data_IF_274153586806
#
_entry.id   IF_274153586806
#
_cell.length_a   1.000
_cell.length_b   1.000
_cell.length_c   1.000
_cell.angle_alpha   90.00
_cell.angle_beta   90.00
_cell.angle_gamma   90.00
#
_symmetry.space_group_name_H-M   'P 1'
#
loop_
_entity.id
_entity.type
_entity.pdbx_description
1 polymer ?
#
# COMPACT_ATOMS: atom_id res chain seq x y z
N UNK A 1 4.37 -23.03 -12.83
CA UNK A 1 3.80 -23.55 -11.61
C UNK A 1 4.07 -22.84 -10.96
N UNK A 2 2.77 -21.87 -10.42
CA UNK A 2 2.82 -20.58 -9.18
C UNK A 2 2.75 -22.04 -7.78
N UNK A 3 3.82 -21.56 -7.27
CA UNK A 3 3.70 -22.42 -5.85
C UNK A 3 2.79 -21.92 -4.76
N UNK A 4 1.56 -22.14 -4.36
CA UNK A 4 0.32 -21.57 -3.94
C UNK A 4 1.28 -21.75 -2.03
N UNK A 5 1.50 -20.93 -1.33
CA UNK A 5 1.45 -21.25 0.04
C UNK A 5 1.14 -20.48 0.46
N UNK A 6 -0.19 -20.72 1.52
CA UNK A 6 -0.87 -19.68 2.15
C UNK A 6 -1.09 -20.42 3.48
N UNK A 7 -1.26 -19.25 4.30
CA UNK A 7 -1.33 -19.02 5.71
C UNK A 7 -3.00 -18.79 6.34
N UNK A 8 -3.49 -19.56 7.12
CA UNK A 8 -4.80 -19.29 7.95
C UNK A 8 -5.13 -19.81 9.81
N UNK A 9 -6.06 -19.20 9.99
CA UNK A 9 -6.21 -19.41 11.47
C UNK A 9 -7.66 -19.90 11.62
N UNK A 10 -7.65 -21.38 12.11
CA UNK A 10 -8.44 -22.44 12.21
C UNK A 10 -9.34 -22.19 13.80
N UNK A 11 -10.34 -22.19 14.27
CA UNK A 11 -11.07 -22.39 15.54
C UNK A 11 -11.84 -23.47 15.42
N UNK A 12 -11.50 -24.62 16.38
CA UNK A 12 -12.31 -26.10 16.46
C UNK A 12 -13.89 -26.03 17.24
N UNK A 13 -14.31 -24.76 17.27
CA UNK A 13 -16.12 -24.65 17.85
C UNK A 13 -16.43 -23.33 18.00
N UNK A 14 -17.58 -23.26 17.86
CA UNK A 14 -18.57 -21.86 17.90
C UNK A 14 -18.21 -21.34 19.07
N UNK A 15 -17.76 -20.02 19.30
CA UNK A 15 -16.89 -19.63 20.63
C UNK A 15 -15.60 -19.97 21.47
N UNK A 16 -15.24 -20.72 20.63
CA UNK A 16 -13.98 -20.68 21.42
C UNK A 16 -12.86 -19.73 21.46
N UNK A 17 -11.95 -18.92 21.62
CA UNK A 17 -10.93 -18.41 21.75
C UNK A 17 -9.31 -18.75 20.78
N UNK A 18 -9.60 -20.27 21.00
CA UNK A 18 -8.13 -21.16 20.93
C UNK A 18 -8.13 -21.28 19.43
N UNK A 19 -7.85 -20.06 18.72
CA UNK A 19 -7.55 -20.00 17.37
C UNK A 19 -5.91 -20.94 17.14
N UNK A 20 -5.53 -21.81 16.34
CA UNK A 20 -4.15 -22.08 15.26
C UNK A 20 -3.84 -21.64 14.14
N UNK A 21 -2.91 -21.02 14.01
CA UNK A 21 -2.42 -20.72 12.73
C UNK A 21 -1.99 -22.33 12.19
N UNK A 22 -2.35 -21.92 11.10
CA UNK A 22 -1.85 -23.43 10.13
C UNK A 22 -1.19 -22.70 8.67
N UNK A 23 -0.36 -22.83 8.38
CA UNK A 23 0.23 -23.47 6.85
C UNK A 23 -0.18 -24.02 5.57
N UNK A 24 -0.22 -23.98 4.80
CA UNK A 24 -0.62 -24.85 3.86
C UNK A 24 0.08 -25.05 2.17
N UNK A 25 0.85 -25.99 2.13
CA UNK A 25 1.61 -26.40 1.23
C UNK A 25 0.52 -27.28 0.49
N UNK A 26 1.67 -27.42 -1.31
CA UNK A 26 1.64 -28.68 -1.82
C UNK A 26 1.75 -29.83 -2.06
N UNK A 27 3.05 -29.42 -1.31
CA UNK A 27 3.98 -30.89 -0.83
C UNK A 27 2.99 -31.63 0.78
N UNK A 28 2.80 -30.69 1.98
CA UNK A 28 2.92 -31.15 3.12
C UNK A 28 1.65 -30.84 3.26
N UNK A 29 0.28 -30.53 2.40
CA UNK A 29 -1.13 -29.89 3.23
C UNK A 29 -0.59 -29.21 4.21
N UNK A 30 -1.50 -29.51 4.97
CA UNK A 30 -2.00 -28.63 6.25
C UNK A 30 -0.94 -28.95 7.51
N UNK A 31 -0.48 -28.11 7.94
CA UNK A 31 0.64 -27.97 8.52
C UNK A 31 0.05 -27.17 9.96
N UNK A 32 -0.02 -27.32 11.21
CA UNK A 32 -0.67 -26.30 12.25
C UNK A 32 0.96 -25.89 12.86
N UNK A 33 0.81 -24.45 12.57
CA UNK A 33 1.92 -23.51 13.65
C UNK A 33 1.20 -24.33 15.36
N UNK A 34 2.12 -25.19 15.29
CA UNK A 34 1.93 -25.15 17.16
C UNK A 34 2.81 -24.76 17.99
N UNK A 35 2.27 -24.13 19.26
CA UNK A 35 3.27 -23.92 20.03
C UNK A 35 2.33 -24.93 21.49
N UNK A 36 2.93 -25.45 22.22
CA UNK A 36 2.24 -25.76 23.40
C UNK A 36 1.30 -24.89 24.00
N UNK A 37 -0.11 -25.70 23.56
CA UNK A 37 -1.20 -25.02 24.38
C UNK A 37 -1.66 -23.60 24.49
N UNK A 38 -0.58 -22.96 23.47
CA UNK A 38 -1.26 -21.33 23.41
C UNK A 38 -1.83 -20.52 22.15
N UNK A 39 -3.07 -19.40 22.05
CA UNK A 39 -3.68 -19.50 21.20
C UNK A 39 -2.28 -18.91 19.40
N UNK A 40 -2.70 -19.02 18.66
CA UNK A 40 -1.82 -18.24 17.91
C UNK A 40 -2.59 -17.88 16.41
N UNK A 41 -1.69 -16.85 15.34
CA UNK A 41 -2.48 -16.22 14.20
C UNK A 41 -1.44 -16.13 13.11
N UNK A 42 -1.52 -16.22 11.92
CA UNK A 42 -0.88 -16.19 11.38
C UNK A 42 -1.45 -15.10 10.45
N UNK A 43 -0.28 -14.09 9.73
CA UNK A 43 -0.78 -13.14 9.12
C UNK A 43 -0.01 -12.75 7.40
N UNK A 44 0.73 -13.52 7.56
CA UNK A 44 1.99 -13.74 6.35
C UNK A 44 2.66 -14.61 6.04
N UNK A 45 3.13 -15.48 4.78
CA UNK A 45 3.77 -16.24 4.54
C UNK A 45 5.10 -16.12 3.23
N UNK A 46 6.27 -16.05 3.60
CA UNK A 46 7.84 -16.05 2.79
C UNK A 46 7.72 -17.05 1.46
N UNK A 47 8.02 -16.83 0.91
CA UNK A 47 8.70 -17.89 -0.44
C UNK A 47 9.07 -19.42 0.10
N UNK A 48 9.98 -19.07 1.27
CA UNK A 48 10.32 -20.21 1.88
C UNK A 48 9.70 -20.83 2.76
N UNK A 49 8.50 -20.58 2.97
CA UNK A 49 7.25 -21.09 4.07
C UNK A 49 7.43 -20.59 5.12
N UNK A 50 7.92 -19.62 5.96
CA UNK A 50 8.54 -19.10 6.82
C UNK A 50 6.78 -18.40 7.30
N UNK A 51 6.50 -18.33 8.46
CA UNK A 51 5.28 -17.63 8.90
C UNK A 51 5.54 -16.43 9.96
N UNK A 52 4.64 -15.42 9.23
CA UNK A 52 4.66 -14.11 10.48
C UNK A 52 3.38 -14.27 10.92
N UNK A 53 3.21 -14.11 12.18
CA UNK A 53 2.42 -13.96 13.27
C UNK A 53 2.10 -13.50 14.47
N UNK A 54 1.80 -13.91 15.27
CA UNK A 54 1.56 -13.73 16.83
C UNK A 54 0.77 -15.11 17.52
N UNK A 55 1.83 -15.33 18.70
CA UNK A 55 1.18 -16.11 19.66
C UNK A 55 0.90 -15.42 21.42
N UNK A 56 -0.40 -16.15 21.65
CA UNK A 56 -0.49 -15.50 23.06
C UNK A 56 0.10 -16.16 24.31
N UNK A 57 1.10 -15.29 24.78
CA UNK A 57 2.34 -15.99 25.60
C UNK A 57 1.37 -15.17 27.06
N UNK A 58 1.33 -16.04 28.14
CA UNK A 58 0.77 -15.39 29.54
C UNK A 58 0.14 -14.34 29.34
N UNK A 59 -1.23 -14.52 28.53
CA UNK A 59 -1.79 -12.97 28.04
C UNK A 59 -2.08 -12.14 27.23
N UNK A 60 -0.96 -11.70 27.29
CA UNK A 60 -0.56 -10.67 25.68
C UNK A 60 0.02 -11.62 24.64
N UNK A 61 -0.66 -10.79 23.82
CA UNK A 61 -0.40 -11.20 22.43
C UNK A 61 1.38 -10.99 21.78
N UNK A 62 1.88 -11.95 21.29
CA UNK A 62 3.80 -11.72 20.88
C UNK A 62 3.97 -12.18 19.62
N UNK A 63 4.46 -11.23 19.03
CA UNK A 63 4.89 -11.12 17.31
C UNK A 63 5.51 -12.23 17.19
N UNK A 64 5.47 -13.55 16.31
CA UNK A 64 6.32 -14.68 16.38
C UNK A 64 6.66 -14.75 14.66
N UNK A 65 7.68 -15.51 14.84
CA UNK A 65 8.32 -16.56 13.28
C UNK A 65 8.06 -17.80 13.23
N UNK A 66 7.31 -18.40 12.92
CA UNK A 66 7.42 -19.73 12.64
C UNK A 66 8.35 -20.16 11.18
N UNK A 67 9.38 -20.63 11.51
CA UNK A 67 10.15 -21.47 10.33
C UNK A 67 10.68 -23.51 10.03
N UNK A 68 9.86 -24.23 9.94
CA UNK A 68 9.93 -25.71 9.48
C UNK A 68 9.51 -25.94 11.03
N UNK A 69 8.73 -26.20 11.62
CA UNK A 69 8.53 -26.67 13.35
C UNK A 69 9.11 -26.17 14.15
N UNK A 70 10.04 -25.09 13.85
CA UNK A 70 10.36 -24.14 15.11
C UNK A 70 10.17 -22.73 15.33
N UNK A 71 9.45 -22.45 16.30
CA UNK A 71 8.38 -20.95 17.13
C UNK A 71 9.62 -20.47 17.41
N UNK A 72 9.63 -18.92 16.81
CA UNK A 72 10.95 -17.86 17.45
C UNK A 72 9.60 -16.89 18.11
N UNK A 73 9.69 -16.61 19.31
CA UNK A 73 8.98 -15.30 19.98
C UNK A 73 9.95 -14.27 19.68
N UNK A 74 9.31 -13.88 18.94
CA UNK A 74 10.17 -12.02 18.38
C UNK A 74 9.91 -10.94 19.38
N UNK A 75 8.78 -11.06 19.93
CA UNK A 75 8.51 -10.31 20.73
C UNK A 75 9.33 -10.28 22.30
N UNK A 76 9.92 -11.56 22.94
CA UNK A 76 10.59 -12.24 23.80
C UNK A 76 12.20 -11.64 23.32
N UNK A 77 12.33 -12.18 22.05
CA UNK A 77 13.74 -11.68 21.59
C UNK A 77 14.46 -10.77 21.44
N UNK A 78 13.31 -9.29 21.12
CA UNK A 78 13.37 -8.12 21.01
C UNK A 78 13.24 -7.09 22.06
N UNK A 79 13.12 -7.72 23.11
CA UNK A 79 12.47 -7.22 24.48
C UNK A 79 11.06 -6.58 24.81
N UNK A 80 9.99 -6.38 23.53
CA UNK A 80 9.09 -6.30 23.06
C UNK A 80 8.48 -5.69 24.70
N UNK A 81 7.39 -4.82 24.80
CA UNK A 81 6.69 -4.36 26.39
C UNK A 81 5.11 -4.48 25.82
N UNK A 82 5.17 -4.87 25.05
CA UNK A 82 3.24 -4.57 24.75
C UNK A 82 2.86 -5.46 23.87
N UNK A 83 1.72 -5.52 23.34
CA UNK A 83 1.02 -6.44 22.42
C UNK A 83 2.16 -6.25 20.74
N UNK A 84 2.46 -7.25 20.61
CA UNK A 84 3.17 -7.67 19.51
C UNK A 84 2.48 -7.92 18.15
N UNK A 85 3.03 -7.85 17.02
CA UNK A 85 2.67 -8.51 15.72
C UNK A 85 3.18 -8.46 14.76
N UNK A 86 4.07 -10.02 14.18
CA UNK A 86 4.74 -9.96 12.97
C UNK A 86 3.77 -9.80 11.88
N UNK A 87 3.60 -8.76 11.01
CA UNK A 87 2.58 -8.42 10.18
C UNK A 87 2.82 -9.13 8.71
N UNK A 88 4.35 -8.45 8.06
CA UNK A 88 4.37 -8.67 6.53
C UNK A 88 5.99 -9.29 6.07
N UNK A 89 6.04 -10.03 5.29
CA UNK A 89 7.65 -10.21 4.99
C UNK A 89 7.77 -9.24 3.56
N UNK A 90 9.13 -8.93 3.13
CA UNK A 90 9.44 -8.41 2.41
C UNK A 90 9.77 -9.31 1.24
N UNK A 91 10.53 -8.47 0.10
CA UNK A 91 11.37 -9.98 -0.60
C UNK A 91 12.66 -10.09 -0.46
N UNK A 92 13.47 -9.63 0.76
CA UNK A 92 14.50 -9.83 1.57
C UNK A 92 14.01 -10.46 2.80
N UNK A 93 12.98 -11.22 3.03
CA UNK A 93 12.78 -11.49 4.56
C UNK A 93 12.68 -11.12 5.49
N UNK A 94 12.67 -9.70 5.75
CA UNK A 94 12.60 -8.97 6.94
C UNK A 94 11.12 -8.76 7.46
N UNK A 95 10.93 -8.53 8.18
CA UNK A 95 9.31 -9.11 8.72
C UNK A 95 9.38 -7.37 9.67
N UNK A 96 7.87 -7.17 9.00
CA UNK A 96 7.25 -5.88 9.44
C UNK A 96 6.68 -6.09 10.67
N UNK A 97 7.13 -5.40 11.81
CA UNK A 97 6.69 -6.19 13.15
C UNK A 97 5.79 -4.59 13.73
N UNK A 98 4.94 -5.06 14.49
CA UNK A 98 4.16 -3.66 15.28
C UNK A 98 4.08 -4.25 16.79
N UNK A 99 3.67 -3.20 17.31
CA UNK A 99 3.95 -3.01 19.07
C UNK A 99 3.29 -1.92 19.50
N UNK A 100 2.43 -2.33 20.40
CA UNK A 100 1.62 -1.36 21.14
C UNK A 100 1.48 -1.49 22.49
N UNK A 101 2.12 -0.46 22.93
CA UNK A 101 2.58 -0.41 24.24
C UNK A 101 2.03 1.06 24.76
N UNK A 102 1.69 0.72 26.39
CA UNK A 102 1.02 2.40 27.20
C UNK A 102 0.31 3.36 26.49
N UNK A 103 -0.54 2.77 25.07
CA UNK A 103 -1.44 3.81 24.41
C UNK A 103 -0.89 4.20 23.03
N UNK A 104 0.64 3.58 22.81
CA UNK A 104 1.49 4.13 21.82
C UNK A 104 1.72 2.62 20.61
N UNK A 105 1.37 2.82 19.41
CA UNK A 105 1.77 1.78 18.21
C UNK A 105 2.95 2.58 17.68
N UNK A 106 3.90 1.13 17.80
CA UNK A 106 5.24 1.75 16.80
C UNK A 106 5.38 0.53 16.10
N UNK A 107 6.66 0.70 14.89
CA UNK A 107 6.57 -0.04 13.49
C UNK A 107 8.06 -0.37 13.31
N UNK A 108 8.43 -1.16 13.04
CA UNK A 108 10.01 -2.00 12.91
C UNK A 108 9.90 -2.80 12.05
N UNK A 109 11.42 -2.76 11.27
CA UNK A 109 11.92 -3.75 10.60
C UNK A 109 12.93 -4.96 11.33
N UNK A 110 12.24 -6.08 11.12
CA UNK A 110 13.40 -6.74 11.56
C UNK A 110 13.83 -7.70 10.73
N UNK A 111 15.09 -8.27 10.68
CA UNK A 111 15.69 -8.79 9.54
C UNK A 111 16.15 -10.41 10.77
N UNK A 112 15.01 -11.42 10.50
CA UNK A 112 16.42 -12.58 11.34
C UNK A 112 17.25 -13.41 10.81
N UNK A 113 17.65 -13.00 9.52
CA UNK A 113 18.93 -13.83 8.94
C UNK A 113 20.39 -12.81 9.28
N UNK A 114 20.10 -11.19 10.01
CA UNK A 114 21.03 -10.47 10.82
C UNK A 114 20.54 -10.63 11.48
N UNK A 115 20.00 -10.29 12.27
CA UNK A 115 19.07 -10.07 13.55
C UNK A 115 19.14 -8.43 13.84
N UNK A 116 19.39 -7.58 12.94
CA UNK A 116 19.19 -6.03 12.68
C UNK A 116 17.73 -5.53 12.79
N UNK A 117 17.72 -4.38 13.50
CA UNK A 117 15.95 -3.79 13.59
C UNK A 117 16.27 -2.23 13.10
N UNK A 118 15.43 -1.83 12.47
CA UNK A 118 15.20 -0.88 11.77
C UNK A 118 13.50 0.08 12.19
N UNK A 119 13.60 1.22 12.89
CA UNK A 119 12.89 1.54 13.71
C UNK A 119 11.97 2.47 12.74
N UNK A 120 10.99 2.36 12.45
CA UNK A 120 10.29 3.51 11.58
C UNK A 120 9.48 4.59 11.90
N UNK A 121 8.67 4.38 13.06
CA UNK A 121 7.49 5.34 13.53
C UNK A 121 7.10 5.23 14.91
N UNK A 122 7.22 6.19 15.81
CA UNK A 122 6.38 6.44 17.37
C UNK A 122 4.96 7.28 16.55
N UNK A 123 4.22 6.60 16.72
CA UNK A 123 2.81 7.32 16.63
C UNK A 123 2.51 7.17 18.26
N UNK A 124 2.11 8.44 18.21
CA UNK A 124 1.26 9.10 19.30
C UNK A 124 0.38 8.77 19.86
N UNK A 125 0.11 8.68 21.09
CA UNK A 125 -0.62 7.77 22.47
C UNK A 125 -2.34 8.91 21.99
N UNK A 126 -3.54 8.17 21.76
CA UNK A 126 -4.56 8.44 21.22
C UNK A 126 -5.09 8.67 19.58
N UNK A 127 -3.68 7.95 18.95
CA UNK A 127 -3.97 7.70 17.74
C UNK A 127 -4.72 6.53 17.33
N UNK A 128 -5.73 6.50 16.31
CA UNK A 128 -6.75 5.12 16.43
C UNK A 128 -6.68 5.26 14.56
N UNK A 129 -7.72 3.35 13.95
CA UNK A 129 -7.36 3.44 12.67
C UNK A 129 -6.14 3.67 12.16
N UNK A 130 -5.36 2.50 12.28
CA UNK A 130 -3.64 1.97 11.34
C UNK A 130 -4.44 1.47 10.55
N UNK A 131 -3.99 1.79 9.17
CA UNK A 131 -4.01 1.12 8.18
C UNK A 131 -2.61 1.20 7.51
N UNK A 132 -1.76 0.17 7.76
CA UNK A 132 -0.58 0.15 7.12
C UNK A 132 -0.40 -0.88 5.78
N UNK A 133 0.15 -0.18 4.97
CA UNK A 133 0.52 -0.87 3.70
C UNK A 133 2.15 -1.12 3.18
N UNK A 134 2.34 -2.39 3.82
CA UNK A 134 3.55 -2.53 2.86
C UNK A 134 3.87 -2.85 1.95
N UNK A 135 4.89 -2.75 1.41
CA UNK A 135 5.23 -3.23 -0.24
C UNK A 135 6.56 -4.26 0.08
N UNK A 136 6.75 -5.31 -0.90
CA UNK A 136 7.52 -6.24 -1.37
C UNK A 136 9.56 -5.41 -1.45
N UNK A 137 9.37 -4.23 -1.29
CA UNK A 137 10.86 -3.65 -1.60
C UNK A 137 11.19 -3.39 -0.30
N UNK A 138 10.23 -3.19 0.55
CA UNK A 138 10.73 -2.56 2.35
C UNK A 138 9.97 -1.34 2.64
N UNK A 139 9.21 -0.50 1.79
CA UNK A 139 8.30 0.68 2.11
C UNK A 139 7.22 0.38 2.60
N UNK A 140 6.67 1.47 3.13
CA UNK A 140 5.11 1.38 4.14
C UNK A 140 4.56 2.25 4.06
N UNK A 141 3.41 2.24 3.67
CA UNK A 141 2.31 3.63 3.50
C UNK A 141 1.51 3.14 4.76
N UNK A 142 1.25 4.42 5.65
CA UNK A 142 0.29 4.67 6.97
C UNK A 142 -0.81 5.64 6.23
N UNK A 143 -1.86 5.26 6.62
CA UNK A 143 -2.99 6.16 7.14
C UNK A 143 -3.52 5.71 8.20
N UNK A 144 -3.87 6.93 9.42
CA UNK A 144 -4.13 6.95 10.84
C UNK A 144 -4.81 8.26 10.75
N UNK A 145 -5.72 8.59 11.98
CA UNK A 145 -6.18 9.66 12.59
C UNK A 145 -5.89 9.34 14.10
N UNK A 146 -6.28 11.21 14.67
CA UNK A 146 -5.89 11.53 16.38
C UNK A 146 -7.20 12.18 16.56
N UNK A 147 -7.56 12.63 17.41
CA UNK A 147 -8.81 13.90 17.86
C UNK A 147 -7.43 14.72 17.94
N UNK A 148 -6.76 15.05 17.88
CA UNK A 148 -5.63 16.60 17.65
C UNK A 148 -5.27 17.28 16.18
N UNK A 149 -4.59 15.99 15.26
CA UNK A 149 -4.56 16.50 14.13
C UNK A 149 -5.62 15.95 12.75
N UNK A 150 -6.50 15.14 13.62
CA UNK A 150 -7.56 14.59 12.85
C UNK A 150 -6.96 13.13 11.37
N UNK A 151 -7.39 12.99 10.20
CA UNK A 151 -6.74 12.26 9.32
C UNK A 151 -5.29 12.73 8.84
N UNK A 152 -4.43 11.53 8.71
CA UNK A 152 -3.01 11.25 8.70
C UNK A 152 -2.74 10.44 7.46
N UNK A 153 -1.78 11.03 7.00
CA UNK A 153 -0.95 10.24 5.49
C UNK A 153 0.13 10.32 5.78
N UNK A 154 1.33 9.30 5.70
CA UNK A 154 2.66 8.72 5.70
C UNK A 154 3.04 7.88 4.75
N UNK A 155 3.96 7.99 4.41
CA UNK A 155 5.06 6.65 3.71
C UNK A 155 6.13 6.92 4.89
N UNK A 156 6.87 5.54 4.94
CA UNK A 156 8.51 5.27 5.22
C UNK A 156 8.97 4.59 4.02
N UNK A 157 10.42 4.88 3.68
CA UNK A 157 11.51 3.67 3.13
C UNK A 157 12.73 3.98 3.76
N UNK A 158 13.92 3.20 3.61
CA UNK A 158 15.16 3.03 4.33
C UNK A 158 16.16 4.43 3.81
N UNK A 159 15.70 4.83 2.32
CA UNK A 159 15.98 6.04 1.93
C UNK A 159 15.48 7.45 2.59
N UNK A 160 14.53 7.55 2.38
CA UNK A 160 13.68 8.98 2.78
C UNK A 160 12.95 9.04 4.00
N UNK A 161 13.20 7.93 4.60
CA UNK A 161 12.78 7.94 6.28
C UNK A 161 11.13 7.96 6.55
N UNK A 162 10.81 8.87 7.06
CA UNK A 162 9.50 9.01 7.58
C UNK A 162 9.21 10.13 7.39
N UNK A 163 7.81 10.04 6.28
CA UNK A 163 7.52 11.38 5.31
C UNK A 163 5.61 11.59 5.83
N UNK A 164 5.44 12.58 6.20
CA UNK A 164 3.85 12.96 6.32
C UNK A 164 3.36 13.49 5.23
N UNK A 165 2.22 13.65 4.62
CA UNK A 165 1.39 14.60 3.76
C UNK A 165 0.98 15.58 4.31
N UNK A 166 0.55 16.67 3.70
CA UNK A 166 -0.02 17.86 4.31
C UNK A 166 -1.54 17.72 3.79
N UNK A 167 -2.50 17.37 4.46
CA UNK A 167 -3.64 16.85 3.97
C UNK A 167 -4.44 18.05 3.79
N UNK A 168 -5.25 18.87 2.45
CA UNK A 168 -6.31 20.11 2.61
C UNK A 168 -7.79 19.51 4.04
N UNK A 169 -7.78 20.56 4.31
CA UNK A 169 -8.77 20.82 5.54
C UNK A 169 -10.27 20.24 4.58
N UNK A 170 -10.61 20.05 3.99
CA UNK A 170 -12.01 19.34 3.54
C UNK A 170 -11.54 17.50 3.31
N UNK A 171 -10.41 16.91 3.59
CA UNK A 171 -10.70 15.88 4.01
C UNK A 171 -10.77 15.15 5.52
N UNK A 172 -11.75 14.47 5.46
CA UNK A 172 -12.14 14.00 6.79
C UNK A 172 -12.00 12.65 7.09
N UNK A 173 -11.54 11.90 6.13
CA UNK A 173 -10.73 10.71 6.26
C UNK A 173 -9.98 10.30 5.21
N UNK A 174 -9.16 9.85 5.21
CA UNK A 174 -8.12 9.19 4.23
C UNK A 174 -7.38 7.84 4.50
N UNK A 175 -7.51 6.81 3.95
CA UNK A 175 -7.34 5.40 3.57
C UNK A 175 -6.02 5.23 2.67
N UNK A 176 -4.52 5.24 3.16
CA UNK A 176 -3.86 4.00 2.51
C UNK A 176 -4.46 2.98 1.73
N UNK A 177 -4.12 3.03 0.48
CA UNK A 177 -4.82 1.23 -0.17
C UNK A 177 -3.28 0.32 -0.61
N UNK A 178 -2.31 1.35 -1.34
CA UNK A 178 -0.93 0.60 -1.88
C UNK A 178 0.06 1.46 -1.93
N UNK A 179 0.65 1.33 -1.71
CA UNK A 179 2.56 1.64 -1.97
C UNK A 179 3.16 0.82 -2.94
N UNK A 180 3.47 1.85 -3.94
CA UNK A 180 4.03 1.63 -5.32
C UNK A 180 5.65 1.39 -5.17
N UNK A 181 6.37 1.05 -5.91
CA UNK A 181 7.92 1.04 -6.07
C UNK A 181 8.43 2.00 -5.94
N UNK A 182 7.67 3.19 -6.56
CA UNK A 182 8.33 4.80 -6.52
C UNK A 182 8.05 5.44 -4.83
N UNK A 183 7.53 4.84 -4.53
CA UNK A 183 7.07 4.94 -2.83
C UNK A 183 5.57 6.18 -3.20
N UNK A 184 4.99 6.30 -4.10
CA UNK A 184 3.88 6.65 -3.93
C UNK A 184 2.53 6.38 -3.34
N UNK A 185 1.78 7.02 -3.09
CA UNK A 185 0.48 5.91 -2.85
C UNK A 185 -0.37 6.31 -3.03
N UNK A 186 -1.24 5.27 -3.28
CA UNK A 186 -2.49 5.17 -4.02
C UNK A 186 -3.35 5.26 -2.19
N UNK A 187 -4.33 6.34 -2.71
CA UNK A 187 -5.66 6.08 -1.55
C UNK A 187 -6.42 6.90 -2.01
N UNK A 188 -7.79 6.44 -0.77
CA UNK A 188 -9.09 7.13 -0.97
C UNK A 188 -9.35 8.50 0.23
N UNK A 189 -9.69 9.21 -0.16
CA UNK A 189 -10.07 10.17 0.63
C UNK A 189 -11.72 10.52 0.62
N UNK A 190 -11.86 10.73 1.91
CA UNK A 190 -13.76 11.50 2.41
C UNK A 190 -13.46 12.98 2.61
N UNK A 191 -14.30 13.46 1.28
CA UNK A 191 -14.23 14.74 1.51
C UNK A 191 -15.71 15.50 1.77
N UNK A 192 -15.18 16.77 2.45
CA UNK A 192 -16.59 17.67 2.79
C UNK A 192 -16.96 18.90 1.36
N UNK A 193 -17.79 19.12 1.39
CA UNK A 193 -19.15 19.12 2.09
C UNK A 193 -20.01 17.82 1.92
N UNK A 194 -19.73 17.00 0.85
CA UNK A 194 -20.87 16.13 0.27
C UNK A 194 -20.60 14.56 1.12
N UNK A 195 -19.74 14.32 1.94
CA UNK A 195 -19.07 12.68 2.60
C UNK A 195 -18.93 12.06 1.10
N UNK A 196 -18.23 12.38 0.28
CA UNK A 196 -18.09 11.91 -1.10
C UNK A 196 -16.73 10.92 -0.58
N UNK A 197 -16.40 9.84 -1.57
CA UNK A 197 -15.29 9.12 -1.73
C UNK A 197 -14.62 9.56 -2.83
N UNK A 198 -13.41 9.91 -2.95
CA UNK A 198 -12.50 10.21 -4.12
C UNK A 198 -10.98 9.79 -3.93
N UNK A 199 -10.93 8.82 -5.32
CA UNK A 199 -9.30 8.27 -5.14
C UNK A 199 -8.76 9.39 -5.31
N UNK A 200 -7.41 9.35 -4.71
CA UNK A 200 -6.12 9.87 -4.70
C UNK A 200 -4.96 9.20 -4.69
N UNK A 201 -4.18 10.06 -5.66
CA UNK A 201 -3.02 9.58 -5.70
C UNK A 201 -1.60 10.91 -4.60
N UNK A 202 -1.10 10.57 -4.21
CA UNK A 202 0.41 11.12 -3.26
C UNK A 202 1.47 10.18 -3.82
N UNK A 203 2.33 11.33 -4.66
CA UNK A 203 3.52 10.84 -5.09
C UNK A 203 4.88 11.61 -4.81
N UNK A 204 5.04 12.83 -5.35
CA UNK A 204 6.47 13.65 -4.75
C UNK A 204 5.88 15.16 -4.48
N UNK A 205 4.72 15.29 -4.49
CA UNK A 205 3.97 16.64 -4.36
C UNK A 205 3.69 16.59 -2.09
N UNK A 206 3.66 17.81 -1.92
CA UNK A 206 2.99 18.32 -0.15
C UNK A 206 1.77 17.56 -0.16
N UNK A 207 0.96 17.16 -0.83
CA UNK A 207 -0.15 16.44 -0.43
C UNK A 207 -0.72 15.97 -1.44
N UNK A 208 -1.65 14.69 -1.14
CA UNK A 208 -2.20 14.06 -2.07
C UNK A 208 -3.21 14.86 -3.05
N UNK A 209 -3.12 13.97 -4.25
CA UNK A 209 -3.78 15.17 -5.77
C UNK A 209 -5.04 13.85 -5.97
N UNK A 210 -6.02 14.45 -6.10
CA UNK A 210 -7.08 14.26 -6.68
C UNK A 210 -7.18 13.32 -7.88
N UNK A 211 -7.69 12.45 -8.37
CA UNK A 211 -7.79 11.87 -9.08
C UNK A 211 -9.29 11.95 -10.22
N UNK A 212 -9.98 12.61 -9.86
CA UNK A 212 -11.70 12.87 -9.92
C UNK A 212 -11.69 13.37 -11.72
N UNK A 213 -10.47 13.65 -12.36
CA UNK A 213 -10.02 14.57 -13.77
C UNK A 213 -9.70 13.38 -14.56
N UNK A 214 -8.94 12.36 -14.02
CA UNK A 214 -8.10 11.57 -14.70
C UNK A 214 -9.30 9.76 -14.75
N UNK A 215 -10.18 9.83 -13.64
CA UNK A 215 -11.61 9.04 -13.93
C UNK A 215 -12.02 9.35 -15.20
N UNK A 216 -12.37 8.00 -15.97
CA UNK A 216 -13.48 8.48 -17.29
C UNK A 216 -15.02 8.54 -16.66
N UNK A 217 -15.54 9.39 -17.36
CA UNK A 217 -17.06 9.85 -17.09
C UNK A 217 -17.20 11.34 -15.62
N UNK A 218 -16.26 10.98 -14.80
CA UNK A 218 -15.81 11.81 -13.68
C UNK A 218 -17.10 11.52 -12.62
N UNK A 219 -16.69 10.49 -12.21
CA UNK A 219 -18.06 10.07 -11.68
C UNK A 219 -18.10 11.15 -9.90
N UNK A 220 -19.29 11.01 -9.40
CA UNK A 220 -19.50 11.90 -8.25
C UNK A 220 -18.78 11.23 -6.95
N UNK A 221 -18.28 10.03 -6.77
CA UNK A 221 -17.54 9.06 -6.25
C UNK A 221 -16.91 8.40 -6.80
N UNK A 222 -15.34 8.38 -6.53
CA UNK A 222 -14.27 6.93 -6.83
C UNK A 222 -13.56 7.03 -5.71
N UNK A 223 -13.03 5.48 -5.61
CA UNK A 223 -12.05 4.92 -4.60
C UNK A 223 -11.18 3.78 -5.59
N UNK A 224 -9.91 3.94 -5.10
CA UNK A 224 -8.63 3.26 -5.28
C UNK A 224 -9.02 1.48 -4.97
N UNK A 225 -9.02 0.77 -5.70
CA UNK A 225 -9.35 -0.91 -5.11
C UNK A 225 -7.63 -1.34 -4.83
N UNK A 226 -7.10 -1.19 -5.46
CA UNK A 226 -5.00 -1.54 -5.77
C UNK A 226 -5.02 -0.33 -6.61
N UNK A 227 -3.56 -0.85 -6.60
CA UNK A 227 -2.72 -0.13 -7.31
C UNK A 227 -1.03 -1.42 -7.55
N UNK A 228 -0.65 -1.69 -8.55
CA UNK A 228 0.41 -2.69 -8.59
C UNK A 228 1.37 -1.76 -8.66
N UNK A 229 2.75 -2.72 -8.60
CA UNK A 229 4.51 -2.03 -8.39
C UNK A 229 4.50 -0.85 -9.52
N UNK A 230 4.01 -1.08 -10.72
CA UNK A 230 4.09 0.11 -12.11
C UNK A 230 3.45 1.40 -11.57
N UNK A 231 2.33 1.49 -10.75
CA UNK A 231 1.74 2.55 -10.60
C UNK A 231 0.44 2.67 -11.09
N UNK A 232 0.03 1.34 -12.03
CA UNK A 232 -1.30 1.35 -12.52
C UNK A 232 -2.31 0.55 -11.50
N UNK A 233 -3.04 1.94 -11.83
CA UNK A 233 -4.46 1.65 -10.83
C UNK A 233 -5.54 1.40 -11.42
N UNK A 234 -6.52 0.51 -10.62
CA UNK A 234 -8.01 0.03 -10.53
C UNK A 234 -8.55 0.86 -9.36
N UNK A 235 -9.61 1.30 -10.52
CA UNK A 235 -10.23 2.48 -9.54
C UNK A 235 -11.47 2.15 -10.24
N UNK A 236 -12.80 2.22 -9.33
CA UNK A 236 -14.30 2.46 -9.06
C UNK A 236 -14.74 3.58 -8.84
N UNK A 237 -16.16 3.96 -9.73
CA UNK A 237 -16.92 4.68 -9.41
C UNK A 237 -17.97 4.36 -9.11
N UNK A 238 -19.10 5.37 -9.09
CA UNK A 238 -20.59 5.05 -8.85
C UNK A 238 -21.01 3.33 -9.36
N UNK A 239 -20.76 3.39 -10.91
CA UNK A 239 -21.40 2.08 -11.64
C UNK A 239 -20.30 1.41 -12.52
N UNK A 240 -18.80 2.13 -12.01
CA UNK A 240 -17.72 1.18 -12.89
C UNK A 240 -16.98 1.33 -12.76
N UNK A 241 -16.14 0.75 -13.19
CA UNK A 241 -14.33 -0.16 -12.89
C UNK A 241 -13.57 0.39 -14.43
N UNK A 242 -12.02 0.94 -13.58
CA UNK A 242 -11.47 1.26 -14.82
C UNK A 242 -10.02 1.03 -14.24
N UNK A 243 -8.93 1.04 -15.04
CA UNK A 243 -7.84 0.86 -15.18
C UNK A 243 -7.33 2.32 -15.54
N UNK A 244 -6.75 2.79 -14.40
CA UNK A 244 -5.90 3.94 -14.95
C UNK A 244 -4.29 3.52 -14.84
N UNK A 245 -3.90 4.25 -16.29
CA UNK A 245 -2.59 3.34 -16.41
C UNK A 245 -1.92 4.65 -15.71
N UNK A 246 -0.50 4.97 -15.22
CA UNK A 246 -0.02 5.90 -14.68
C UNK A 246 0.66 6.36 -16.40
N UNK A 247 -0.71 7.00 -16.99
CA UNK A 247 -0.29 7.87 -18.01
C UNK A 247 -0.31 9.21 -17.87
N UNK A 248 0.64 9.64 -17.69
CA UNK A 248 1.18 11.27 -17.46
C UNK A 248 0.59 11.68 -19.52
N UNK A 249 -0.56 12.74 -18.79
CA UNK A 249 -0.74 13.28 -20.06
C UNK A 249 0.37 13.63 -20.25
N UNK A 250 -0.22 13.49 -22.22
CA UNK A 250 1.14 13.79 -22.96
C UNK A 250 2.83 13.25 -22.42
N UNK A 251 3.01 12.10 -21.52
CA UNK A 251 4.36 10.99 -21.88
C UNK A 251 3.86 10.30 -22.96
N UNK A 252 3.74 10.39 -24.22
CA UNK A 252 3.77 9.33 -25.07
C UNK A 252 4.25 8.49 -25.68
N UNK A 253 5.97 7.95 -25.02
CA UNK A 253 6.64 6.94 -25.43
C UNK A 253 6.48 6.28 -23.50
N UNK A 254 5.59 6.58 -22.55
CA UNK A 254 5.47 6.35 -21.07
C UNK A 254 6.89 5.87 -20.51
N UNK A 255 7.76 6.36 -20.28
CA UNK A 255 9.13 6.85 -19.91
C UNK A 255 9.29 7.79 -18.71
N UNK A 256 7.94 8.65 -18.21
CA UNK A 256 7.66 8.57 -17.27
C UNK A 256 8.21 10.27 -16.92
N UNK A 257 8.69 10.69 -18.30
CA UNK A 257 8.99 12.27 -18.56
C UNK A 257 7.95 12.71 -19.65
N UNK A 258 7.39 14.40 -19.37
CA UNK A 258 7.17 14.50 -20.98
C UNK A 258 8.48 15.64 -21.14
N UNK A 259 8.72 14.90 -22.10
CA UNK A 259 9.87 15.55 -22.85
C UNK A 259 10.21 16.09 -24.34
N UNK A 260 11.47 16.12 -24.94
CA UNK A 260 11.50 16.18 -26.45
C UNK A 260 10.62 15.22 -27.27
N UNK A 261 11.03 13.97 -26.54
CA UNK A 261 10.85 12.94 -27.40
C UNK A 261 9.04 12.38 -27.50
N UNK A 262 8.48 12.76 -26.77
CA UNK A 262 7.18 12.76 -26.38
C UNK A 262 6.47 14.45 -27.41
N UNK A 263 7.24 14.98 -27.96
CA UNK A 263 6.80 16.04 -28.43
C UNK A 263 6.99 15.96 -30.17
N UNK A 264 8.24 14.84 -30.35
CA UNK A 264 8.84 13.98 -31.72
C UNK A 264 7.45 13.41 -32.08
N UNK A 265 7.36 12.31 -31.21
CA UNK A 265 5.85 11.51 -31.21
C UNK A 265 4.64 12.39 -31.21
N UNK A 266 4.53 12.92 -30.72
CA UNK A 266 3.56 14.04 -31.37
C UNK A 266 2.87 14.47 -33.11
N UNK A 267 4.15 15.54 -32.77
CA UNK A 267 4.70 15.94 -34.09
C UNK A 267 4.66 14.97 -35.50
N UNK A 268 5.18 13.49 -34.91
CA UNK A 268 4.76 12.53 -36.18
C UNK A 268 3.69 12.10 -36.45
N UNK A 269 2.51 12.31 -35.76
CA UNK A 269 1.17 12.60 -36.12
C UNK A 269 0.23 13.75 -36.31
N UNK A 270 0.87 14.59 -37.01
CA UNK A 270 0.18 16.12 -37.08
C UNK A 270 -0.48 15.89 -37.88
N UNK A 271 -2.26 15.85 -37.68
CA UNK A 271 -3.27 16.23 -38.67
C UNK A 271 -3.97 14.99 -39.17
N UNK A 272 -3.42 13.54 -38.44
CA UNK A 272 -3.94 12.64 -38.08
C UNK A 272 -5.47 12.78 -37.36
N UNK A 273 -6.96 12.01 -37.99
CA UNK A 273 -7.34 12.15 -37.06
C UNK A 273 -7.58 10.47 -36.62
N UNK A 274 -8.29 10.41 -34.79
CA UNK A 274 -7.90 9.87 -34.26
C UNK A 274 -8.93 8.27 -34.66
N UNK A 275 -8.64 7.06 -34.72
CA UNK A 275 -9.16 6.10 -34.80
C UNK A 275 -9.55 4.83 -33.55
N UNK A 276 -8.83 5.74 -32.17
CA UNK A 276 -9.49 5.13 -31.12
C UNK A 276 -8.25 4.42 -30.24
N UNK A 277 -8.17 4.88 -28.93
CA UNK A 277 -8.31 4.19 -27.91
C UNK A 277 -6.33 4.29 -27.28
N UNK A 278 -5.72 4.90 -27.69
CA UNK A 278 -4.32 5.11 -27.49
C UNK A 278 -3.99 6.17 -28.10
N UNK A 279 -3.96 7.82 -27.75
CA UNK A 279 -4.26 9.03 -27.76
C UNK A 279 -2.99 9.50 -28.06
N UNK A 280 -2.37 10.12 -29.33
CA UNK A 280 -2.12 11.43 -29.41
C UNK A 280 -2.33 12.72 -29.16
N UNK A 281 -4.41 12.69 -29.93
CA UNK A 281 -4.97 13.69 -29.70
C UNK A 281 -5.57 13.96 -28.30
N UNK A 282 -4.40 14.61 -27.45
CA UNK A 282 -4.34 14.53 -25.93
C UNK A 282 -5.79 15.79 -26.10
N UNK A 283 -6.36 16.44 -26.56
CA UNK A 283 -7.62 17.11 -25.81
C UNK A 283 -8.97 16.18 -26.29
N UNK A 284 -8.49 15.58 -27.35
CA UNK A 284 -9.90 14.48 -27.81
C UNK A 284 -11.19 15.44 -28.97
N UNK A 285 -10.40 16.53 -29.48
CA UNK A 285 -10.71 17.08 -30.69
C UNK A 285 -11.01 16.37 -31.68
N UNK A 286 -10.17 15.12 -32.00
CA UNK A 286 -10.30 14.27 -32.99
C UNK A 286 -9.28 14.30 -34.29
N UNK A 287 -8.31 15.84 -34.03
CA UNK A 287 -7.48 15.94 -34.92
C UNK A 287 -6.19 16.05 -34.14
N UNK A 288 -4.76 15.79 -34.83
CA UNK A 288 -3.30 15.90 -33.93
C UNK A 288 -3.18 17.36 -34.19
N UNK A 289 -2.88 18.39 -33.55
CA UNK A 289 -2.67 19.94 -33.99
C UNK A 289 -2.03 20.88 -32.54
N UNK A 290 -2.09 22.26 -32.55
CA UNK A 290 -1.69 22.67 -32.29
C UNK A 290 -1.65 23.00 -30.71
N UNK A 291 -3.09 22.31 -30.74
CA UNK A 291 -4.02 22.77 -28.90
C UNK A 291 -3.33 21.27 -28.08
N UNK A 292 -3.20 20.11 -29.02
CA UNK A 292 -2.12 18.54 -28.01
C UNK A 292 -0.93 19.59 -28.41
N UNK A 293 -0.65 19.56 -28.52
CA UNK A 293 1.07 20.23 -28.31
C UNK A 293 1.28 21.00 -27.17
N UNK A 294 0.18 21.98 -27.37
CA UNK A 294 0.23 22.99 -26.02
C UNK A 294 0.04 22.46 -24.64
N UNK A 295 -0.91 21.07 -24.67
CA UNK A 295 -0.62 20.04 -23.61
C UNK A 295 0.51 19.82 -22.87
N UNK A 296 0.77 19.13 -24.30
CA UNK A 296 2.53 18.62 -23.60
C UNK A 296 2.88 19.77 -23.01
N UNK A 297 3.70 20.77 -23.77
CA UNK A 297 4.39 21.79 -23.22
C UNK A 297 4.06 22.33 -22.28
N UNK A 298 2.31 22.31 -21.73
CA UNK A 298 2.26 22.79 -19.83
C UNK A 298 2.69 21.80 -19.29
N UNK A 299 2.83 20.49 -19.49
CA UNK A 299 2.73 19.85 -18.64
C UNK A 299 4.54 18.99 -18.42
N UNK A 300 5.46 19.76 -19.09
CA UNK A 300 6.87 19.64 -18.78
C UNK A 300 7.60 19.37 -18.28
N UNK A 301 8.52 17.81 -18.14
CA UNK A 301 9.30 17.58 -17.33
C UNK A 301 8.79 16.09 -16.47
N UNK A 302 9.25 15.87 -15.66
CA UNK A 302 8.60 14.15 -14.65
C UNK A 302 7.35 14.07 -14.67
N UNK A 303 7.06 13.11 -14.60
CA UNK A 303 5.73 12.12 -14.24
C UNK A 303 5.35 12.43 -13.05
N UNK A 304 4.13 13.49 -13.08
CA UNK A 304 3.83 13.46 -11.23
C UNK A 304 2.73 12.30 -10.48
#
# INVERSE_FOLDING_TARGET
>A
MVFINLVGNYSAGSGSSDWQAFLWTETNGVQFIEPTADTTYAYDVDEQNQVAGQILVGGSYHAMLWDNGVLTDIATLLNLKGHSTARYFDAQGQVLISEFANGATTYRWYNPATSSVVEIHDFPVGTYTQRIVPSKDGKVAFSWSSAALGPQLARWSQESGFEQATLPKNIVGITAISINQDGAIACTALTLPFYGSIAMLWSNESAPVSLHEHVPDSPSVSRIIAMNEDGQLLVRGDSDHWILEKTCVADLDNNGFRDVTDILILIGAWGQTDQGQCGIDLDGSGVVDVSDLLILVSSWGACE
#
